data_IF_027684900259
#
_entry.id   IF_027684900259
#
_cell.length_a   1.000
_cell.length_b   1.000
_cell.length_c   1.000
_cell.angle_alpha   90.00
_cell.angle_beta   90.00
_cell.angle_gamma   90.00
#
_symmetry.space_group_name_H-M   'P 1'
#
loop_
_entity.id
_entity.type
_entity.pdbx_description
1 polymer ?
#
# COMPACT_ATOMS: atom_id res chain seq x y z
N UNK A 1 -41.04 14.83 -38.95
CA UNK A 1 -40.65 14.65 -37.56
C UNK A 1 -38.87 14.55 -37.55
N UNK A 2 -38.69 15.39 -36.93
CA UNK A 2 -37.21 15.41 -35.98
C UNK A 2 -37.33 15.00 -34.92
N UNK A 3 -35.95 13.74 -34.39
CA UNK A 3 -36.16 12.77 -33.27
C UNK A 3 -36.17 13.90 -31.93
N UNK A 4 -36.81 13.15 -31.05
CA UNK A 4 -36.60 14.03 -30.06
C UNK A 4 -35.17 13.84 -29.07
N UNK A 5 -34.67 15.07 -28.94
CA UNK A 5 -33.71 15.09 -27.93
C UNK A 5 -33.97 14.55 -26.84
N UNK A 6 -33.39 13.62 -26.17
CA UNK A 6 -33.57 13.00 -24.76
C UNK A 6 -32.74 13.78 -24.06
N UNK A 7 -32.83 14.42 -22.67
CA UNK A 7 -31.95 15.50 -22.17
C UNK A 7 -31.48 14.21 -21.10
N UNK A 8 -29.64 14.48 -21.46
CA UNK A 8 -28.65 14.34 -20.55
C UNK A 8 -29.12 14.20 -18.99
N UNK A 9 -29.00 13.56 -18.06
CA UNK A 9 -29.11 14.27 -16.74
C UNK A 9 -28.16 14.58 -15.85
N UNK A 10 -27.71 15.74 -16.86
CA UNK A 10 -26.60 17.27 -16.14
C UNK A 10 -27.43 18.01 -15.14
N UNK A 11 -27.38 17.44 -14.30
CA UNK A 11 -28.47 18.21 -13.22
C UNK A 11 -28.11 17.81 -11.12
N UNK A 12 -26.97 17.48 -11.04
CA UNK A 12 -26.44 16.93 -9.79
C UNK A 12 -25.66 18.42 -9.24
N UNK A 13 -26.37 19.67 -8.54
CA UNK A 13 -25.40 20.82 -7.55
C UNK A 13 -24.88 20.02 -7.12
N UNK A 14 -23.65 20.45 -6.80
CA UNK A 14 -22.35 20.21 -6.12
C UNK A 14 -23.09 20.13 -4.26
N UNK A 15 -24.14 21.15 -4.00
CA UNK A 15 -25.55 20.73 -2.48
C UNK A 15 -25.66 19.06 -2.93
N UNK A 16 -26.49 18.92 -3.80
CA UNK A 16 -26.86 17.35 -3.38
C UNK A 16 -25.79 16.34 -3.61
N UNK A 17 -24.68 16.54 -4.36
CA UNK A 17 -23.34 15.74 -4.09
C UNK A 17 -23.18 15.45 -2.92
N UNK A 18 -22.97 16.64 -1.76
CA UNK A 18 -22.52 16.67 -0.78
C UNK A 18 -23.50 16.06 -0.10
N UNK A 19 -24.97 16.26 -0.06
CA UNK A 19 -26.01 16.03 0.64
C UNK A 19 -26.29 14.35 0.83
N UNK A 20 -26.15 14.04 -0.74
CA UNK A 20 -26.00 12.49 -0.86
C UNK A 20 -24.73 11.67 -0.09
N UNK A 21 -23.88 12.20 -0.02
CA UNK A 21 -22.70 11.53 0.52
C UNK A 21 -22.45 11.46 2.17
N UNK A 22 -23.35 12.66 2.75
CA UNK A 22 -23.72 12.89 3.89
C UNK A 22 -24.92 11.52 4.61
N UNK A 23 -25.35 11.40 3.32
CA UNK A 23 -26.75 10.53 3.29
C UNK A 23 -28.06 11.05 4.26
N UNK A 24 -27.80 12.59 3.97
CA UNK A 24 -29.15 13.70 4.70
C UNK A 24 -30.88 12.90 4.06
N UNK A 25 -32.03 13.30 4.40
CA UNK A 25 -32.92 12.89 4.14
C UNK A 25 -33.18 13.89 3.40
N UNK A 26 -34.08 13.39 2.23
CA UNK A 26 -35.00 14.75 1.03
C UNK A 26 -35.58 15.83 1.97
N UNK A 27 -35.31 16.95 1.54
CA UNK A 27 -36.26 18.16 2.38
C UNK A 27 -34.72 18.38 3.37
N UNK A 28 -33.93 18.49 3.76
CA UNK A 28 -33.20 19.01 4.49
C UNK A 28 -31.99 19.78 3.60
N UNK A 29 -32.36 20.89 4.26
CA UNK A 29 -31.34 22.22 3.50
C UNK A 29 -29.90 21.65 4.33
N UNK A 30 -28.33 22.24 3.55
CA UNK A 30 -27.23 21.91 3.61
C UNK A 30 -26.74 23.53 4.29
N UNK A 31 -26.55 23.58 5.84
CA UNK A 31 -26.02 24.50 6.02
C UNK A 31 -24.40 24.93 5.75
N UNK A 32 -24.40 26.09 4.76
CA UNK A 32 -22.90 26.29 4.35
C UNK A 32 -21.58 26.42 5.36
N UNK A 33 -22.23 27.44 6.33
CA UNK A 33 -21.25 27.49 7.62
C UNK A 33 -20.53 26.22 8.16
N UNK A 34 -21.70 25.35 8.54
CA UNK A 34 -21.41 24.16 8.78
C UNK A 34 -20.38 23.09 7.84
N UNK A 35 -20.93 23.07 6.45
CA UNK A 35 -20.70 22.41 5.29
C UNK A 35 -18.85 22.72 5.56
N UNK A 36 -18.97 24.06 5.09
CA UNK A 36 -17.43 24.73 5.05
C UNK A 36 -16.78 24.16 6.16
N UNK A 37 -17.25 24.20 7.82
CA UNK A 37 -16.45 23.45 8.98
C UNK A 37 -15.84 22.33 8.96
N UNK A 38 -16.80 21.36 8.31
CA UNK A 38 -16.82 20.11 8.23
C UNK A 38 -16.30 19.39 7.09
N UNK A 39 -15.75 20.08 5.86
CA UNK A 39 -14.83 20.47 4.78
C UNK A 39 -13.55 20.91 5.39
N UNK A 40 -13.17 21.64 6.72
CA UNK A 40 -11.88 21.92 6.86
C UNK A 40 -11.09 20.74 7.75
N UNK A 41 -12.50 20.49 8.77
CA UNK A 41 -11.95 19.14 9.47
C UNK A 41 -11.10 17.81 8.74
N UNK A 42 -12.40 17.74 7.33
CA UNK A 42 -11.76 16.53 6.40
C UNK A 42 -10.33 16.84 5.62
N UNK A 43 -10.19 17.98 5.48
CA UNK A 43 -8.92 18.34 4.85
C UNK A 43 -7.94 18.16 5.73
N UNK A 44 -8.00 18.65 6.82
CA UNK A 44 -7.28 18.54 7.94
C UNK A 44 -6.70 17.09 8.16
N UNK A 45 -7.94 16.28 8.44
CA UNK A 45 -7.46 14.60 8.36
C UNK A 45 -6.63 14.47 7.05
N UNK A 46 -7.18 14.17 6.25
CA UNK A 46 -6.61 14.10 4.67
C UNK A 46 -5.18 14.40 4.86
N UNK A 47 -4.75 15.55 5.31
CA UNK A 47 -3.50 16.34 5.34
C UNK A 47 -2.61 15.42 6.44
N UNK A 48 -2.91 15.07 7.29
CA UNK A 48 -2.52 14.61 8.72
C UNK A 48 -1.94 13.65 7.64
N UNK A 49 -3.21 12.24 7.40
CA UNK A 49 -3.06 11.19 6.94
C UNK A 49 -2.00 10.98 5.33
N UNK A 50 -2.17 11.88 4.59
CA UNK A 50 -0.91 12.18 3.31
C UNK A 50 0.47 12.10 4.27
N UNK A 51 0.78 13.06 5.26
CA UNK A 51 2.19 13.06 5.75
C UNK A 51 2.24 11.58 6.48
N UNK A 52 1.45 11.05 7.47
CA UNK A 52 1.89 9.35 7.89
C UNK A 52 2.54 8.41 7.13
N UNK A 53 1.18 8.91 5.57
CA UNK A 53 1.33 7.31 4.49
C UNK A 53 2.65 7.61 3.57
N UNK A 54 2.84 9.15 3.16
CA UNK A 54 3.99 8.86 2.28
C UNK A 54 5.41 9.20 3.57
N UNK A 55 5.66 9.51 4.54
CA UNK A 55 6.63 8.97 5.87
C UNK A 55 6.64 7.49 5.81
N UNK A 56 5.53 6.65 5.92
CA UNK A 56 5.93 5.30 6.03
C UNK A 56 6.59 4.71 4.84
N UNK A 57 6.24 5.01 3.36
CA UNK A 57 6.14 4.80 2.42
C UNK A 57 8.04 5.12 2.17
N UNK A 58 8.00 6.19 2.35
CA UNK A 58 9.92 6.11 2.58
C UNK A 58 10.44 5.40 2.75
N UNK A 59 10.47 5.24 4.11
CA UNK A 59 10.45 3.96 5.24
C UNK A 59 10.96 2.60 4.38
N UNK A 60 9.66 2.47 3.82
CA UNK A 60 9.25 1.18 3.53
C UNK A 60 9.76 0.63 2.13
N UNK A 61 9.78 1.63 1.42
CA UNK A 61 10.16 1.77 -0.35
C UNK A 61 11.11 2.77 -0.37
N UNK A 62 11.93 2.88 -0.13
CA UNK A 62 12.94 4.16 -0.44
C UNK A 62 13.26 4.34 -2.07
N UNK A 63 13.31 3.14 -2.68
CA UNK A 63 13.89 2.91 -3.69
C UNK A 63 12.64 3.21 -5.56
N UNK A 64 11.27 3.22 -4.75
CA UNK A 64 9.94 3.18 -5.29
C UNK A 64 10.01 4.26 -6.62
N UNK A 65 9.13 4.03 -7.58
CA UNK A 65 8.83 4.85 -8.85
C UNK A 65 7.31 5.80 -8.24
N UNK A 66 6.82 5.09 -6.98
CA UNK A 66 5.69 5.76 -7.37
C UNK A 66 5.94 7.00 -6.07
N UNK A 67 5.39 8.19 -6.50
CA UNK A 67 5.61 9.69 -5.98
C UNK A 67 4.54 10.20 -5.66
N UNK A 68 4.98 11.04 -4.70
CA UNK A 68 3.77 11.95 -4.37
C UNK A 68 4.21 13.90 -5.07
N UNK A 69 2.99 13.70 -6.03
CA UNK A 69 3.34 14.88 -6.82
C UNK A 69 3.26 15.76 -6.29
N UNK A 70 1.93 16.35 -5.41
CA UNK A 70 2.56 17.56 -4.22
C UNK A 70 1.67 16.95 -3.31
N UNK A 71 1.58 17.89 -1.78
CA UNK A 71 0.58 17.70 -0.80
C UNK A 71 -0.82 17.79 -1.26
N UNK A 72 -1.58 16.88 -0.35
CA UNK A 72 -3.28 16.90 -0.59
C UNK A 72 -3.84 18.51 -0.05
N UNK A 73 -3.47 19.05 0.46
CA UNK A 73 -3.35 20.42 1.21
C UNK A 73 -3.75 21.30 -0.59
N UNK A 74 -2.34 21.12 -0.98
CA UNK A 74 -1.93 22.45 -2.03
C UNK A 74 -2.96 21.42 -3.19
N UNK A 75 -3.22 20.63 -3.12
CA UNK A 75 -3.63 20.00 -4.57
C UNK A 75 -5.53 20.44 -4.42
N UNK A 76 -6.25 20.44 -3.24
CA UNK A 76 -7.44 20.84 -2.70
C UNK A 76 -7.83 21.89 -2.79
N UNK A 77 -6.22 22.42 -2.29
CA UNK A 77 -6.46 24.65 -2.88
C UNK A 77 -6.49 24.98 -4.14
N UNK A 78 -5.56 24.20 -4.95
CA UNK A 78 -5.80 24.52 -6.33
C UNK A 78 -7.43 24.20 -6.87
N UNK A 79 -7.38 23.04 -7.05
CA UNK A 79 -9.43 22.67 -6.77
C UNK A 79 -10.32 23.82 -6.73
N UNK A 80 -9.72 23.80 -5.13
CA UNK A 80 -10.59 25.13 -4.27
C UNK A 80 -11.25 26.34 -5.14
N UNK A 81 -9.52 26.66 -5.62
CA UNK A 81 -9.77 28.01 -6.40
C UNK A 81 -9.89 27.82 -7.84
N UNK A 82 -10.58 26.95 -8.38
CA UNK A 82 -11.20 27.04 -9.44
C UNK A 82 -9.68 27.16 -10.80
N UNK A 83 -8.99 26.55 -10.60
CA UNK A 83 -7.97 26.03 -10.86
C UNK A 83 -7.76 25.01 -12.30
N UNK A 84 -7.93 25.13 -13.67
CA UNK A 84 -8.39 24.26 -14.62
C UNK A 84 -7.82 22.89 -14.62
N UNK A 85 -8.48 21.34 -14.38
CA UNK A 85 -8.42 20.26 -14.53
C UNK A 85 -7.86 19.82 -12.96
N UNK A 86 -7.34 20.87 -11.68
CA UNK A 86 -7.22 20.65 -10.74
C UNK A 86 -7.68 19.55 -9.93
N UNK A 87 -9.64 19.88 -10.00
CA UNK A 87 -10.25 18.85 -9.92
C UNK A 87 -10.11 17.64 -9.90
N UNK A 88 -9.64 17.02 -11.46
CA UNK A 88 -9.17 15.83 -11.24
C UNK A 88 -8.02 15.12 -10.95
N UNK A 89 -7.14 16.55 -10.55
CA UNK A 89 -5.64 16.37 -10.26
C UNK A 89 -6.11 15.78 -8.26
N UNK A 90 -6.86 16.43 -8.10
CA UNK A 90 -7.06 16.32 -6.66
C UNK A 90 -7.87 15.36 -6.10
N UNK A 91 -8.90 14.98 -7.20
CA UNK A 91 -9.42 13.55 -7.19
C UNK A 91 -8.47 12.27 -7.29
N UNK A 92 -7.37 12.81 -8.40
CA UNK A 92 -6.56 11.30 -8.53
C UNK A 92 -5.44 11.25 -7.35
N UNK A 93 -5.39 12.57 -6.73
CA UNK A 93 -4.33 12.61 -5.54
C UNK A 93 -4.94 11.97 -4.41
N UNK A 94 -5.94 12.37 -3.56
CA UNK A 94 -7.10 11.65 -2.87
C UNK A 94 -7.19 10.22 -3.18
N UNK A 95 -6.89 9.75 -3.71
CA UNK A 95 -7.26 8.06 -4.43
C UNK A 95 -6.14 7.27 -4.48
N UNK A 96 -4.61 8.40 -4.71
CA UNK A 96 -3.88 7.95 -4.69
C UNK A 96 -3.39 7.01 -2.94
N UNK A 97 -3.93 8.74 -2.61
CA UNK A 97 -3.47 8.17 -0.88
C UNK A 97 -4.26 7.38 0.09
N UNK A 98 -5.47 6.63 -0.24
CA UNK A 98 -6.18 6.31 -0.29
C UNK A 98 -5.86 4.53 -0.37
N UNK A 99 -5.35 4.41 -1.75
CA UNK A 99 -5.12 2.95 -2.12
C UNK A 99 -3.54 2.66 -1.26
N UNK A 100 -2.79 3.73 -1.43
CA UNK A 100 -1.19 3.74 -0.76
C UNK A 100 -1.44 3.67 0.53
N UNK A 101 -2.84 3.96 1.68
CA UNK A 101 -2.77 4.01 2.49
C UNK A 101 -3.02 2.26 2.75
N UNK A 102 -4.53 1.92 2.27
CA UNK A 102 -4.90 0.39 2.89
C UNK A 102 -3.51 -0.30 1.37
N UNK A 103 -2.62 -0.37 0.85
CA UNK A 103 -1.98 -1.32 0.53
C UNK A 103 -0.85 -1.50 1.58
N UNK A 104 -0.22 -0.48 2.38
CA UNK A 104 0.62 -0.50 3.16
C UNK A 104 0.09 -0.95 4.55
N UNK A 105 -1.31 -0.76 5.37
CA UNK A 105 -2.14 -1.53 5.76
C UNK A 105 -2.23 -3.03 5.03
N UNK A 106 -2.92 -2.82 4.26
CA UNK A 106 -2.85 -4.96 3.92
C UNK A 106 -1.49 -5.23 3.88
N UNK A 107 -0.37 -5.02 3.27
CA UNK A 107 1.14 -5.15 3.22
C UNK A 107 1.54 -6.36 4.46
N UNK A 108 1.17 -5.50 5.55
CA UNK A 108 1.96 -5.65 6.65
C UNK A 108 1.24 -7.47 7.24
N UNK A 109 0.02 -7.24 7.07
CA UNK A 109 -0.42 -8.28 7.90
C UNK A 109 0.23 -9.95 6.54
N UNK A 110 0.09 -9.23 5.24
CA UNK A 110 0.34 -10.52 4.24
C UNK A 110 2.34 -10.47 4.42
N UNK A 111 2.77 -9.36 4.42
CA UNK A 111 4.44 -9.68 4.61
C UNK A 111 4.88 -10.76 5.66
N UNK A 112 3.74 -10.36 7.03
CA UNK A 112 4.10 -11.34 8.17
C UNK A 112 4.09 -12.54 8.58
N UNK A 113 3.04 -13.05 7.28
CA UNK A 113 2.61 -14.22 6.99
C UNK A 113 4.09 -15.06 5.98
N UNK A 114 3.86 -14.44 4.92
CA UNK A 114 5.03 -14.78 3.96
C UNK A 114 6.17 -14.92 4.83
N UNK A 115 6.83 -14.16 5.57
CA UNK A 115 8.19 -14.04 6.25
C UNK A 115 8.35 -14.94 7.04
N UNK A 116 7.00 -15.31 8.13
CA UNK A 116 7.01 -16.38 9.41
C UNK A 116 6.83 -17.73 8.04
N UNK A 117 6.11 -18.06 7.38
CA UNK A 117 6.53 -19.29 6.20
C UNK A 117 7.56 -19.56 6.04
N UNK A 118 8.40 -18.39 5.37
CA UNK A 118 10.20 -18.67 4.64
C UNK A 118 11.03 -19.05 5.81
N UNK A 119 11.00 -18.51 6.98
CA UNK A 119 11.65 -18.89 8.21
C UNK A 119 11.62 -19.89 8.43
N UNK A 120 10.20 -20.50 8.92
CA UNK A 120 9.85 -21.70 9.48
C UNK A 120 10.22 -22.64 8.24
N UNK A 121 9.86 -22.26 6.88
CA UNK A 121 10.65 -23.46 5.86
C UNK A 121 11.88 -23.42 6.14
N UNK A 122 13.04 -22.61 6.30
CA UNK A 122 14.41 -22.47 6.06
C UNK A 122 15.12 -23.16 7.46
N UNK A 123 14.55 -22.67 8.37
CA UNK A 123 14.86 -23.10 9.52
C UNK A 123 14.28 -24.84 9.96
N UNK A 124 13.38 -25.30 9.01
CA UNK A 124 12.97 -26.92 9.70
C UNK A 124 13.84 -27.79 8.90
N UNK A 125 14.01 -28.38 10.12
CA UNK A 125 14.46 -29.75 10.22
C UNK A 125 14.90 -30.28 9.26
N UNK A 126 13.92 -31.00 7.86
CA UNK A 126 14.58 -31.67 6.83
C UNK A 126 14.72 -30.73 5.63
N UNK A 127 14.72 -29.27 5.81
CA UNK A 127 15.35 -28.42 5.02
C UNK A 127 16.82 -28.09 5.20
N UNK A 128 17.21 -28.20 6.64
CA UNK A 128 18.43 -27.90 7.08
C UNK A 128 19.22 -29.63 6.58
N UNK A 129 18.46 -30.71 6.91
CA UNK A 129 19.47 -31.87 6.53
C UNK A 129 18.95 -32.38 4.63
N UNK A 130 18.49 -31.51 3.88
CA UNK A 130 18.91 -31.55 2.79
C UNK A 130 19.78 -30.79 2.36
N UNK A 131 19.37 -29.32 3.00
CA UNK A 131 20.93 -28.10 2.59
C UNK A 131 22.29 -29.10 3.27
N UNK A 132 22.45 -29.78 4.33
CA UNK A 132 23.69 -30.09 4.87
C UNK A 132 24.00 -31.90 3.79
N UNK A 133 23.27 -32.14 3.22
CA UNK A 133 23.41 -33.26 2.27
C UNK A 133 24.04 -32.35 1.36
N UNK A 134 23.81 -31.49 0.50
CA UNK A 134 24.40 -31.26 -0.69
C UNK A 134 25.17 -30.52 -0.60
N UNK A 135 25.57 -29.84 0.93
CA UNK A 135 26.60 -29.05 0.83
C UNK A 135 27.76 -29.96 1.14
N UNK A 136 27.57 -31.38 1.24
CA UNK A 136 28.44 -32.49 1.99
C UNK A 136 29.74 -32.55 0.65
N UNK A 137 30.08 -31.74 -0.20
CA UNK A 137 30.89 -32.23 -1.30
C UNK A 137 31.84 -31.23 -1.20
N UNK A 138 32.40 -30.34 -0.15
CA UNK A 138 32.92 -29.12 -0.07
C UNK A 138 34.39 -29.64 0.73
N UNK A 139 34.70 -30.83 1.35
CA UNK A 139 36.08 -31.47 1.63
C UNK A 139 36.04 -32.40 1.98
N UNK A 140 37.29 -33.14 2.78
CA UNK A 140 37.73 -34.54 3.32
C UNK A 140 37.32 -34.41 4.67
N UNK A 141 37.38 -33.54 5.43
CA UNK A 141 36.52 -33.25 6.98
C UNK A 141 35.09 -33.26 6.85
N UNK A 142 34.34 -32.94 5.82
CA UNK A 142 32.92 -32.94 5.67
C UNK A 142 32.44 -34.35 5.72
N UNK A 143 33.47 -35.20 4.79
CA UNK A 143 33.03 -36.66 4.58
C UNK A 143 33.21 -37.31 5.85
N UNK A 144 33.89 -37.25 6.75
CA UNK A 144 34.11 -37.80 7.71
C UNK A 144 33.17 -37.20 9.75
N UNK A 145 32.75 -36.13 8.77
CA UNK A 145 31.66 -35.73 10.05
C UNK A 145 30.26 -36.41 10.30
N UNK A 146 29.92 -36.22 11.48
CA UNK A 146 28.67 -36.92 11.69
C UNK A 146 27.39 -35.85 11.43
N UNK A 147 26.68 -36.86 11.03
CA UNK A 147 25.01 -36.32 10.67
C UNK A 147 24.79 -35.01 11.58
N UNK A 148 24.70 -35.40 12.33
CA UNK A 148 24.44 -34.49 13.57
C UNK A 148 25.08 -32.76 13.32
N UNK A 149 26.62 -33.30 13.49
CA UNK A 149 27.57 -31.95 13.24
C UNK A 149 27.63 -31.23 12.11
N UNK A 150 26.49 -32.00 11.05
CA UNK A 150 26.83 -31.31 9.75
C UNK A 150 25.77 -30.54 10.11
N UNK A 151 24.38 -31.45 10.43
CA UNK A 151 23.03 -30.12 10.51
C UNK A 151 23.18 -28.92 11.28
N UNK A 152 23.97 -29.43 12.47
CA UNK A 152 24.43 -28.25 13.47
C UNK A 152 25.26 -26.86 12.47
N UNK A 153 26.09 -27.32 12.24
CA UNK A 153 27.16 -26.39 11.30
C UNK A 153 25.88 -25.60 10.10
N UNK A 154 25.48 -26.04 9.35
CA UNK A 154 24.24 -25.50 7.98
C UNK A 154 23.02 -24.49 9.04
N UNK A 155 22.54 -25.11 10.25
CA UNK A 155 22.02 -24.29 11.02
C UNK A 155 22.48 -22.67 11.64
N UNK A 156 23.72 -22.88 11.90
CA UNK A 156 24.59 -22.05 12.26
C UNK A 156 24.99 -20.83 11.40
N UNK A 157 25.38 -21.45 10.27
CA UNK A 157 25.33 -20.34 9.17
C UNK A 157 24.25 -20.07 8.28
N UNK A 158 23.26 -21.00 8.23
CA UNK A 158 22.16 -19.87 7.97
C UNK A 158 21.40 -18.88 9.06
N UNK A 159 21.53 -19.20 10.23
CA UNK A 159 21.17 -18.23 11.30
C UNK A 159 22.03 -16.80 11.24
N UNK A 160 23.75 -17.14 11.14
CA UNK A 160 24.81 -16.24 11.43
C UNK A 160 24.39 -15.07 9.86
N UNK A 161 23.64 -15.74 9.15
CA UNK A 161 23.17 -14.38 7.71
C UNK A 161 21.83 -14.25 8.12
N UNK A 162 21.36 -14.03 9.07
CA UNK A 162 19.73 -13.50 9.40
C UNK A 162 19.81 -12.67 10.58
N UNK A 163 20.83 -11.64 10.48
CA UNK A 163 20.45 -10.27 11.25
C UNK A 163 19.40 -9.48 11.48
N UNK A 164 19.34 -9.11 12.49
CA UNK A 164 17.89 -8.05 12.92
C UNK A 164 17.43 -7.26 11.61
N UNK A 165 18.57 -6.50 11.28
CA UNK A 165 18.87 -6.01 9.62
C UNK A 165 18.24 -6.45 8.33
N UNK A 166 18.88 -7.53 8.26
CA UNK A 166 18.23 -8.52 7.31
C UNK A 166 16.84 -9.10 7.32
N UNK A 167 16.38 -8.91 8.75
CA UNK A 167 15.18 -9.52 9.04
C UNK A 167 14.43 -8.03 8.73
N UNK A 168 14.28 -6.96 9.00
CA UNK A 168 13.75 -6.00 8.59
C UNK A 168 13.69 -5.82 7.40
N UNK A 169 14.86 -5.35 6.61
CA UNK A 169 14.88 -5.18 5.22
C UNK A 169 14.01 -6.08 4.32
N UNK A 170 14.10 -7.84 4.87
CA UNK A 170 13.05 -8.75 4.49
C UNK A 170 11.64 -8.19 4.43
N UNK A 171 11.13 -8.24 5.64
CA UNK A 171 9.77 -7.98 5.97
C UNK A 171 9.24 -6.36 5.23
N UNK A 172 9.94 -5.61 5.32
CA UNK A 172 9.94 -3.77 4.95
C UNK A 172 9.94 -4.28 3.05
N UNK A 173 10.97 -4.93 2.44
CA UNK A 173 10.30 -4.94 0.77
C UNK A 173 9.67 -6.09 0.46
N UNK A 174 9.27 -6.98 1.64
CA UNK A 174 8.00 -7.53 1.45
C UNK A 174 6.56 -6.85 1.10
N UNK A 175 6.92 -5.84 2.15
CA UNK A 175 5.52 -5.16 2.21
C UNK A 175 5.53 -3.73 1.25
N UNK A 176 6.54 -3.28 0.90
CA UNK A 176 6.72 -2.82 -0.48
C UNK A 176 6.46 -3.31 -2.18
N UNK A 177 6.66 -4.47 -2.21
CA UNK A 177 6.65 -5.33 -3.22
C UNK A 177 4.80 -5.84 -3.27
N UNK A 178 4.54 -5.79 -2.00
CA UNK A 178 3.26 -6.23 -2.15
C UNK A 178 2.02 -4.62 -2.04
N UNK A 179 2.91 -3.39 -1.91
CA UNK A 179 1.88 -2.18 -2.15
C UNK A 179 2.03 -1.58 -3.41
N UNK A 180 3.18 -2.31 -4.12
CA UNK A 180 3.56 -1.82 -5.45
C UNK A 180 2.63 -2.81 -6.19
N UNK A 181 2.59 -3.78 -5.94
CA UNK A 181 1.86 -4.90 -6.68
C UNK A 181 -0.09 -4.49 -6.85
N UNK A 182 -0.41 -3.91 -5.56
CA UNK A 182 -1.74 -3.28 -5.39
C UNK A 182 -1.82 -1.52 -6.15
N UNK A 183 -0.76 -0.99 -6.17
CA UNK A 183 -1.03 0.24 -7.05
C UNK A 183 -0.65 -0.12 -8.38
N UNK A 184 -0.03 -1.37 -8.88
CA UNK A 184 -0.08 -1.33 -10.61
C UNK A 184 -1.24 -2.11 -10.88
N UNK A 185 -2.22 -2.82 -9.91
CA UNK A 185 -3.27 -3.74 -10.35
C UNK A 185 -4.13 -3.12 -10.20
N UNK A 186 -4.85 -2.31 -9.50
CA UNK A 186 -5.80 -1.12 -9.66
C UNK A 186 -5.23 -0.28 -10.91
N UNK A 187 -4.39 0.47 -11.17
CA UNK A 187 -4.29 1.09 -12.49
C UNK A 187 -4.69 0.59 -13.69
N UNK A 188 -4.38 -0.86 -13.64
CA UNK A 188 -4.61 -1.80 -14.92
C UNK A 188 -6.19 -2.20 -14.77
N UNK A 189 -7.02 -2.06 -13.59
CA UNK A 189 -8.58 -3.01 -13.73
C UNK A 189 -9.53 -2.40 -14.27
N UNK A 190 -9.51 -1.07 -14.52
CA UNK A 190 -10.71 -0.34 -14.81
C UNK A 190 -11.34 -0.52 -16.38
N UNK A 191 -11.38 -1.74 -17.11
CA UNK A 191 -11.55 -2.57 -18.04
C UNK A 191 -11.88 -3.56 -18.08
N UNK A 192 -13.16 -4.28 -17.36
CA UNK A 192 -13.94 -5.46 -17.93
C UNK A 192 -15.65 -5.37 -17.08
N UNK A 193 -16.05 -4.88 -17.96
CA UNK A 193 -17.42 -5.31 -17.99
C UNK A 193 -17.68 -6.37 -18.48
#
# INVERSE_FOLDING_TARGET
>A
MPPDSQPTPSGQTPESALAAALQLPPGQTLDPARAAAICAALIDFAASLDTVVWSAWRAVAPASSIKRAETIRASLGRAASGEAGADLDAARDLELLRQLAAALIAGIGQAGRQFAQRHAERFAPTQIEAAAKMSSSRGFADLVASHETRCWRKYTELAAASDAASVERELLGAVAAFAESLLRGTAGGGTRA
#
